data_IF_056636903769
#
_entry.id   IF_056636903769
#
_cell.length_a   1.000
_cell.length_b   1.000
_cell.length_c   1.000
_cell.angle_alpha   90.00
_cell.angle_beta   90.00
_cell.angle_gamma   90.00
#
_symmetry.space_group_name_H-M   'P 1'
#
loop_
_entity.id
_entity.type
_entity.pdbx_description
1 polymer ?
#
# COMPACT_ATOMS: atom_id res chain seq x y z
N UNK A 1 9.81 -4.18 -27.74
CA UNK A 1 10.71 -3.90 -26.60
C UNK A 1 11.26 -5.03 -25.64
N UNK A 2 12.54 -4.96 -25.59
CA UNK A 2 13.33 -6.08 -24.63
C UNK A 2 13.61 -5.00 -23.29
N UNK A 3 13.82 -5.96 -22.38
CA UNK A 3 14.67 -5.73 -21.02
C UNK A 3 15.72 -5.73 -21.64
N UNK A 4 16.53 -4.62 -20.94
CA UNK A 4 18.15 -4.32 -21.34
C UNK A 4 18.70 -5.05 -19.96
N UNK A 5 17.85 -4.42 -18.62
CA UNK A 5 18.61 -4.51 -17.33
C UNK A 5 17.33 -4.01 -16.36
N UNK A 6 17.91 -4.91 -15.32
CA UNK A 6 16.95 -4.19 -14.23
C UNK A 6 17.84 -4.30 -12.70
N UNK A 7 17.66 -3.12 -12.10
CA UNK A 7 18.27 -2.79 -10.98
C UNK A 7 17.44 -2.76 -9.74
N UNK A 8 17.84 -2.89 -8.23
CA UNK A 8 17.25 -2.34 -7.22
C UNK A 8 18.46 -1.34 -6.83
N UNK A 9 17.32 -0.45 -6.18
CA UNK A 9 18.43 0.94 -5.91
C UNK A 9 17.55 0.82 -4.19
N UNK A 10 18.38 1.02 -3.17
CA UNK A 10 17.72 0.98 -1.71
C UNK A 10 18.11 2.69 -1.28
N UNK A 11 16.74 3.14 -1.26
CA UNK A 11 16.75 5.08 -0.40
C UNK A 11 16.74 4.53 0.65
N UNK A 12 17.63 5.55 1.79
CA UNK A 12 17.07 5.04 2.71
C UNK A 12 16.64 6.66 3.38
N UNK A 13 15.23 6.76 3.52
CA UNK A 13 14.38 8.68 3.84
C UNK A 13 14.51 8.15 5.19
N UNK A 14 15.11 9.52 6.10
CA UNK A 14 14.81 9.99 7.45
C UNK A 14 13.22 10.75 7.04
N UNK A 15 12.57 10.25 8.51
CA UNK A 15 11.27 11.03 8.69
C UNK A 15 11.31 11.33 10.38
N UNK A 16 10.44 12.04 10.14
CA UNK A 16 9.88 12.37 11.89
C UNK A 16 8.26 12.58 11.99
N UNK A 17 7.87 11.93 12.78
CA UNK A 17 6.50 11.38 13.49
C UNK A 17 5.73 12.81 14.12
N UNK A 18 6.69 13.26 15.09
CA UNK A 18 6.24 13.98 16.06
C UNK A 18 6.00 13.49 17.20
N UNK A 19 6.18 12.07 17.22
CA UNK A 19 6.17 11.49 19.01
C UNK A 19 7.29 11.11 19.61
N UNK A 20 7.15 10.74 20.68
CA UNK A 20 8.22 9.68 21.17
C UNK A 20 8.97 9.24 20.39
N UNK A 21 10.64 8.46 20.88
CA UNK A 21 10.97 7.25 20.13
C UNK A 21 10.68 6.30 20.16
N UNK A 22 10.27 5.94 18.99
CA UNK A 22 9.88 4.14 18.58
C UNK A 22 10.82 3.32 18.17
N UNK A 23 11.08 1.80 18.71
CA UNK A 23 11.70 0.95 18.96
C UNK A 23 10.80 -0.06 17.68
N UNK A 24 11.48 -0.32 16.51
CA UNK A 24 11.30 -1.78 15.42
C UNK A 24 12.22 -2.39 14.88
N UNK A 25 11.56 -3.56 15.49
CA UNK A 25 12.96 -4.62 15.26
C UNK A 25 14.39 -4.56 16.05
N UNK A 26 13.72 -4.06 17.48
CA UNK A 26 15.19 -3.53 18.48
C UNK A 26 15.90 -2.42 17.88
N UNK A 27 15.38 -1.46 17.45
CA UNK A 27 16.41 -0.10 16.62
C UNK A 27 15.15 0.84 16.69
N UNK A 28 16.07 2.01 17.05
CA UNK A 28 15.01 3.07 16.72
C UNK A 28 14.87 3.56 15.04
N UNK A 29 13.28 3.36 15.18
CA UNK A 29 12.90 4.07 13.96
C UNK A 29 13.26 5.23 13.20
N UNK A 30 13.95 5.50 12.45
CA UNK A 30 14.29 7.01 11.86
C UNK A 30 13.80 7.19 10.82
N UNK A 31 13.81 6.25 9.68
CA UNK A 31 14.07 6.38 8.35
C UNK A 31 13.26 5.01 7.74
N UNK A 32 12.81 5.04 6.70
CA UNK A 32 12.01 4.74 5.60
C UNK A 32 12.79 3.61 5.11
N UNK A 33 13.27 2.44 4.47
CA UNK A 33 13.90 2.03 3.11
C UNK A 33 12.67 1.62 2.36
N UNK A 34 13.02 2.51 0.92
CA UNK A 34 12.39 2.16 0.13
C UNK A 34 13.37 1.34 -1.16
N UNK A 35 12.91 0.01 -1.56
CA UNK A 35 13.71 -0.56 -2.34
C UNK A 35 13.05 0.11 -4.13
N UNK A 36 13.56 1.11 -4.76
CA UNK A 36 13.67 1.83 -5.72
C UNK A 36 13.87 0.39 -6.95
N UNK A 37 13.27 -0.21 -8.10
CA UNK A 37 13.33 -0.75 -8.89
C UNK A 37 13.53 -0.08 -10.37
N UNK A 38 14.67 -0.19 -11.16
CA UNK A 38 15.28 0.64 -12.10
C UNK A 38 14.64 -0.51 -13.11
N UNK A 39 14.08 -0.38 -14.98
CA UNK A 39 13.94 -0.78 -15.89
C UNK A 39 14.63 -0.08 -16.97
N UNK A 40 15.60 -0.70 -17.30
CA UNK A 40 16.18 0.06 -18.88
C UNK A 40 15.92 -0.94 -20.04
N UNK A 41 15.52 -0.35 -21.16
CA UNK A 41 14.87 -1.51 -22.03
C UNK A 41 15.91 -1.00 -23.19
N UNK A 42 15.90 -1.89 -24.35
CA UNK A 42 16.99 -1.96 -25.53
C UNK A 42 16.44 -0.42 -26.36
N UNK A 43 15.44 0.31 -25.91
CA UNK A 43 15.08 1.45 -27.02
C UNK A 43 15.16 2.58 -26.17
N UNK A 44 16.04 2.53 -24.79
CA UNK A 44 16.49 3.82 -23.88
C UNK A 44 14.87 4.28 -23.07
N UNK A 45 14.53 3.77 -23.26
CA UNK A 45 13.34 4.00 -22.35
C UNK A 45 13.46 3.27 -20.73
N UNK A 46 13.61 4.35 -20.02
CA UNK A 46 13.56 3.78 -17.91
C UNK A 46 12.18 3.87 -18.05
N UNK A 47 11.78 2.66 -17.24
CA UNK A 47 10.83 2.38 -16.08
C UNK A 47 11.33 2.52 -14.84
N UNK A 48 10.05 2.68 -13.99
CA UNK A 48 10.56 2.79 -12.68
C UNK A 48 9.76 2.20 -11.51
N UNK A 49 9.82 1.71 -10.42
CA UNK A 49 8.92 0.93 -9.92
C UNK A 49 9.37 0.80 -8.42
N UNK A 50 8.48 0.62 -7.52
CA UNK A 50 9.11 0.22 -6.12
C UNK A 50 8.45 -1.04 -5.76
N UNK A 51 9.38 -2.01 -4.55
CA UNK A 51 8.95 -2.79 -3.75
C UNK A 51 8.98 -3.00 -2.30
N UNK A 52 7.80 -3.22 -1.77
CA UNK A 52 8.20 -3.27 -0.39
C UNK A 52 9.56 -3.42 0.22
N UNK A 53 9.58 -2.50 0.99
CA UNK A 53 10.96 -2.55 1.79
C UNK A 53 11.34 -2.94 3.41
N UNK A 54 11.32 -1.36 3.93
CA UNK A 54 11.39 -1.12 5.28
C UNK A 54 12.76 -2.16 6.06
N UNK A 55 12.61 -3.19 7.01
CA UNK A 55 13.56 -3.85 7.67
C UNK A 55 13.94 -4.89 6.52
N UNK A 56 12.79 -5.67 5.52
CA UNK A 56 13.57 -6.48 5.13
C UNK A 56 13.85 -6.05 3.72
N UNK A 57 14.47 -4.90 3.32
CA UNK A 57 15.47 -4.50 2.06
C UNK A 57 16.11 -5.10 1.41
N UNK A 58 17.03 -5.34 2.14
CA UNK A 58 18.28 -6.75 1.61
C UNK A 58 17.54 -7.64 1.02
N UNK A 59 16.55 -8.30 1.95
CA UNK A 59 16.42 -9.69 0.91
C UNK A 59 15.79 -9.17 -0.24
N UNK A 60 15.00 -8.51 -0.11
CA UNK A 60 14.06 -8.03 -1.50
C UNK A 60 14.86 -7.61 -2.34
N UNK A 61 15.79 -6.64 -2.38
CA UNK A 61 16.93 -6.15 -3.01
C UNK A 61 17.46 -7.29 -4.03
N UNK A 62 18.23 -8.36 -3.24
CA UNK A 62 18.61 -9.77 -3.46
C UNK A 62 17.93 -10.34 -4.43
N UNK A 63 16.49 -10.51 -3.73
CA UNK A 63 15.34 -11.64 -4.60
C UNK A 63 15.48 -10.99 -5.96
N UNK A 64 15.17 -9.37 -6.26
CA UNK A 64 15.01 -8.61 -7.96
C UNK A 64 16.04 -8.78 -8.24
N UNK A 65 17.33 -8.64 -7.94
CA UNK A 65 18.54 -8.62 -8.74
C UNK A 65 19.07 -9.99 -9.23
N UNK A 66 18.79 -11.33 -8.13
CA UNK A 66 19.14 -12.62 -8.10
C UNK A 66 18.20 -13.60 -8.86
N UNK A 67 17.02 -13.56 -8.28
CA UNK A 67 15.92 -14.43 -8.70
C UNK A 67 15.09 -14.11 -9.65
N UNK A 68 14.87 -12.61 -9.51
CA UNK A 68 13.65 -12.09 -10.79
C UNK A 68 14.67 -11.54 -12.09
N UNK A 69 15.59 -11.00 -12.12
CA UNK A 69 16.05 -9.88 -13.03
C UNK A 69 16.86 -10.90 -13.85
N UNK A 70 17.32 -12.17 -13.32
CA UNK A 70 18.29 -12.87 -14.54
C UNK A 70 17.21 -13.67 -15.44
N UNK A 71 15.82 -13.83 -14.96
CA UNK A 71 14.74 -14.50 -15.46
C UNK A 71 13.88 -13.28 -16.94
N UNK A 72 14.44 -12.49 -16.29
CA UNK A 72 13.21 -10.70 -17.31
C UNK A 72 14.46 -10.86 -18.43
N UNK A 73 15.28 -10.23 -18.25
CA UNK A 73 16.68 -9.52 -18.86
C UNK A 73 16.54 -10.21 -20.36
N UNK A 74 16.50 -9.62 -21.40
CA UNK A 74 16.48 -10.26 -22.89
C UNK A 74 15.19 -9.98 -23.38
N UNK A 75 14.27 -10.76 -22.47
CA UNK A 75 12.85 -10.78 -22.67
C UNK A 75 12.14 -10.00 -23.57
N UNK A 76 11.01 -9.65 -24.16
CA UNK A 76 10.20 -8.75 -24.74
C UNK A 76 9.02 -8.26 -23.76
N UNK A 77 8.44 -7.70 -23.81
CA UNK A 77 7.60 -6.56 -22.26
C UNK A 77 6.19 -6.51 -23.44
N UNK A 78 5.97 -6.80 -24.62
CA UNK A 78 4.79 -6.69 -25.42
C UNK A 78 3.33 -7.47 -24.46
N UNK A 79 3.63 -8.38 -23.51
CA UNK A 79 2.46 -8.85 -22.76
C UNK A 79 2.70 -9.13 -21.43
N UNK A 80 2.98 -7.81 -20.75
CA UNK A 80 3.25 -7.96 -19.44
C UNK A 80 2.68 -9.30 -18.26
N UNK A 81 1.69 -9.47 -18.77
CA UNK A 81 0.42 -10.39 -17.93
C UNK A 81 1.34 -11.77 -18.32
N UNK A 82 1.18 -12.06 -19.20
CA UNK A 82 1.81 -13.53 -19.41
C UNK A 82 3.14 -13.32 -19.28
N UNK A 83 4.40 -12.50 -19.11
CA UNK A 83 5.53 -12.51 -18.74
C UNK A 83 5.83 -13.20 -17.70
N UNK A 84 5.05 -12.28 -16.68
CA UNK A 84 4.81 -12.04 -15.31
C UNK A 84 3.81 -13.39 -14.63
N UNK A 85 3.07 -14.02 -15.73
CA UNK A 85 2.91 -15.52 -15.16
C UNK A 85 3.87 -16.51 -15.30
N UNK A 86 4.48 -16.45 -16.52
CA UNK A 86 5.63 -17.37 -16.43
C UNK A 86 7.16 -17.21 -15.75
N UNK A 87 7.46 -16.11 -14.98
CA UNK A 87 8.11 -15.59 -14.07
C UNK A 87 7.51 -16.28 -12.40
N UNK A 88 6.35 -16.10 -12.13
CA UNK A 88 5.56 -16.66 -10.95
C UNK A 88 5.45 -17.99 -11.09
N UNK A 89 5.63 -18.47 -12.23
CA UNK A 89 5.79 -20.43 -12.29
C UNK A 89 7.13 -20.58 -12.24
N UNK A 90 8.21 -20.28 -13.38
CA UNK A 90 9.41 -20.54 -12.63
C UNK A 90 9.87 -19.88 -11.43
N UNK A 91 9.11 -19.41 -10.52
CA UNK A 91 9.69 -19.16 -9.05
C UNK A 91 8.88 -19.34 -7.96
N UNK A 92 8.11 -20.56 -8.58
CA UNK A 92 7.01 -21.06 -7.39
C UNK A 92 7.21 -21.63 -6.19
N UNK A 93 8.69 -22.48 -6.35
CA UNK A 93 8.98 -23.42 -4.96
C UNK A 93 9.58 -22.15 -4.10
N UNK A 94 10.00 -20.87 -4.22
CA UNK A 94 9.93 -20.05 -3.23
C UNK A 94 9.01 -19.25 -3.17
N UNK A 95 7.82 -19.81 -3.02
CA UNK A 95 6.25 -19.38 -2.62
C UNK A 95 6.30 -18.38 -3.51
N UNK A 96 4.70 -18.28 -3.46
CA UNK A 96 3.85 -16.68 -4.05
C UNK A 96 3.39 -15.78 -3.15
N UNK A 97 4.33 -15.77 -2.08
CA UNK A 97 4.30 -14.89 -0.32
C UNK A 97 4.95 -14.17 -0.19
N UNK A 98 5.42 -12.66 0.32
CA UNK A 98 6.22 -12.11 1.29
C UNK A 98 7.61 -11.50 0.02
N UNK A 99 8.83 -12.11 0.43
CA UNK A 99 9.89 -11.46 -0.58
C UNK A 99 9.92 -11.57 -2.05
N UNK A 100 9.58 -12.80 -1.94
CA UNK A 100 9.55 -13.15 -3.60
C UNK A 100 7.99 -12.41 -4.42
N UNK A 101 7.19 -12.10 -3.92
CA UNK A 101 5.72 -11.26 -4.45
C UNK A 101 6.38 -9.91 -4.25
N UNK A 102 6.85 -9.29 -2.97
CA UNK A 102 7.29 -7.63 -3.21
C UNK A 102 8.59 -7.69 -4.50
N UNK A 103 9.47 -8.55 -4.44
CA UNK A 103 10.48 -8.18 -5.57
C UNK A 103 10.07 -8.26 -6.82
N UNK A 104 8.64 -9.24 -7.40
CA UNK A 104 7.77 -8.97 -8.58
C UNK A 104 7.16 -8.03 -8.86
N UNK A 105 6.61 -7.35 -7.53
CA UNK A 105 5.73 -6.45 -7.64
C UNK A 105 6.61 -5.19 -7.99
N UNK A 106 7.76 -4.84 -7.17
CA UNK A 106 8.57 -3.96 -8.24
C UNK A 106 8.99 -4.04 -9.37
N UNK A 107 9.10 -4.90 -9.69
CA UNK A 107 9.83 -4.86 -11.05
C UNK A 107 8.44 -5.21 -12.45
N UNK A 108 7.66 -5.54 -11.72
CA UNK A 108 6.68 -5.48 -12.72
C UNK A 108 5.96 -4.02 -12.97
N UNK A 109 5.77 -2.97 -11.92
CA UNK A 109 5.77 -1.51 -11.68
C UNK A 109 6.27 -0.95 -12.93
N UNK A 110 7.46 -1.14 -12.66
CA UNK A 110 8.73 -0.70 -13.46
C UNK A 110 8.25 -0.72 -14.73
N UNK A 111 8.00 -2.31 -15.32
CA UNK A 111 7.47 -2.72 -16.84
C UNK A 111 6.32 -2.04 -17.55
N UNK A 112 5.40 -1.57 -16.31
CA UNK A 112 4.31 -0.96 -16.74
C UNK A 112 4.50 0.60 -16.98
N UNK A 113 5.15 1.06 -16.52
CA UNK A 113 5.96 2.11 -16.31
C UNK A 113 6.44 2.60 -17.58
N UNK A 114 7.70 1.90 -17.87
CA UNK A 114 8.29 1.76 -19.40
C UNK A 114 7.55 1.62 -20.76
N UNK A 115 6.13 1.00 -20.40
CA UNK A 115 5.26 0.31 -21.59
C UNK A 115 4.43 1.81 -21.19
N UNK A 116 4.34 2.30 -20.67
CA UNK A 116 3.16 3.71 -20.48
C UNK A 116 3.86 4.67 -21.43
N UNK A 117 5.31 4.71 -21.02
CA UNK A 117 6.07 5.92 -21.45
C UNK A 117 6.52 5.11 -23.21
N UNK A 118 6.66 4.09 -23.62
CA UNK A 118 6.52 3.30 -24.99
C UNK A 118 5.16 3.90 -25.80
N UNK A 119 4.31 4.10 -24.95
CA UNK A 119 2.76 4.32 -25.91
C UNK A 119 2.33 5.91 -25.42
N UNK A 120 3.10 6.30 -24.93
CA UNK A 120 2.78 7.48 -24.31
C UNK A 120 1.44 8.23 -24.32
N UNK A 121 1.43 6.94 -22.37
CA UNK A 121 0.10 6.63 -22.30
C UNK A 121 -0.13 6.42 -20.92
N UNK A 122 -0.78 7.21 -19.89
CA UNK A 122 -0.89 6.37 -18.66
C UNK A 122 -1.38 5.45 -18.38
N UNK A 123 -0.94 4.61 -17.36
CA UNK A 123 -0.93 3.18 -17.04
C UNK A 123 -2.59 2.87 -17.40
N UNK A 124 -3.11 3.60 -16.44
CA UNK A 124 -4.56 3.09 -16.58
C UNK A 124 -5.53 3.30 -17.61
N UNK A 125 -4.98 3.82 -18.78
CA UNK A 125 -5.37 4.01 -20.19
C UNK A 125 -5.05 2.75 -20.81
N UNK A 126 -3.87 2.29 -20.36
CA UNK A 126 -3.60 0.73 -20.90
C UNK A 126 -4.24 -0.55 -20.58
N UNK A 127 -4.97 -0.50 -19.34
CA UNK A 127 -5.84 -1.21 -18.31
C UNK A 127 -7.63 -1.16 -18.70
N UNK A 128 -7.66 -0.11 -18.99
CA UNK A 128 -9.44 0.52 -19.01
C UNK A 128 -9.89 2.14 -18.84
N UNK A 129 -11.33 1.79 -19.01
CA UNK A 129 -11.18 3.57 -19.23
C UNK A 129 -11.24 3.73 -17.17
N UNK A 130 -11.09 5.13 -17.46
CA UNK A 130 -10.79 5.89 -16.42
C UNK A 130 -12.21 6.47 -15.64
N UNK A 131 -12.86 6.02 -14.51
CA UNK A 131 -13.80 6.54 -13.68
C UNK A 131 -13.42 7.62 -12.74
N UNK A 132 -12.48 7.82 -12.13
CA UNK A 132 -12.09 9.00 -11.13
C UNK A 132 -10.68 9.84 -11.26
N UNK A 133 -10.52 10.47 -11.09
CA UNK A 133 -8.98 11.55 -11.05
C UNK A 133 -8.51 12.48 -9.65
N UNK A 134 -10.12 12.64 -9.08
CA UNK A 134 -9.21 13.15 -7.20
C UNK A 134 -10.13 12.35 -6.89
N UNK A 135 -9.40 11.67 -5.55
CA UNK A 135 -9.30 10.67 -4.40
C UNK A 135 -9.31 11.17 -3.35
N UNK A 136 -10.25 10.88 -2.24
CA UNK A 136 -10.32 11.06 -1.00
C UNK A 136 -9.35 10.79 0.37
N UNK A 137 -8.61 10.98 0.41
CA UNK A 137 -7.08 10.63 1.56
C UNK A 137 -7.97 10.61 3.04
N UNK A 138 -7.12 9.62 3.54
CA UNK A 138 -7.27 9.48 5.08
C UNK A 138 -5.84 9.63 5.56
N UNK A 139 -5.20 10.13 6.69
CA UNK A 139 -4.10 10.40 7.11
C UNK A 139 -3.94 9.09 8.11
N UNK A 140 -2.77 8.02 8.06
CA UNK A 140 -2.51 7.01 8.63
C UNK A 140 -1.33 7.92 9.75
N UNK A 141 -1.72 7.63 10.81
CA UNK A 141 -1.38 8.01 11.87
C UNK A 141 -0.60 7.25 12.77
N UNK A 142 0.96 7.53 13.32
CA UNK A 142 1.97 6.55 13.44
C UNK A 142 1.33 6.61 14.95
N UNK A 143 1.43 4.94 15.71
CA UNK A 143 1.34 4.40 17.43
C UNK A 143 2.09 5.23 18.38
N UNK A 144 1.32 6.17 19.14
CA UNK A 144 1.81 6.91 19.59
C UNK A 144 1.66 6.33 21.00
N UNK A 145 1.07 5.74 21.21
CA UNK A 145 0.76 5.08 22.83
C UNK A 145 0.46 6.55 23.86
N UNK A 146 0.12 7.48 23.47
CA UNK A 146 0.61 9.01 24.46
C UNK A 146 -1.05 9.34 23.86
N UNK A 147 -2.58 9.52 24.25
CA UNK A 147 -3.79 9.93 24.09
C UNK A 147 -3.42 11.60 23.97
N UNK A 148 -2.86 12.00 24.51
CA UNK A 148 -2.31 13.75 24.31
C UNK A 148 -1.47 14.34 22.87
N UNK A 149 -0.52 13.23 22.34
CA UNK A 149 -0.34 13.06 21.30
C UNK A 149 -1.16 13.21 20.24
N UNK A 150 -2.08 12.02 20.17
CA UNK A 150 -2.89 11.86 19.44
C UNK A 150 -4.14 12.39 19.14
N UNK A 151 -4.49 12.68 19.97
CA UNK A 151 -5.59 14.35 20.36
C UNK A 151 -5.05 15.02 19.47
N UNK A 152 -3.50 15.99 19.51
CA UNK A 152 -3.15 16.69 18.80
C UNK A 152 -2.99 16.72 17.91
N UNK A 153 -2.27 14.91 16.73
CA UNK A 153 -2.32 14.60 15.97
C UNK A 153 -3.32 14.26 15.20
N UNK A 154 -4.48 14.05 15.75
CA UNK A 154 -6.09 14.16 15.24
C UNK A 154 -6.31 16.00 14.59
N UNK A 155 -6.03 16.66 15.19
CA UNK A 155 -6.55 17.99 14.97
C UNK A 155 -5.52 18.52 13.94
N UNK A 156 -4.23 18.03 14.10
CA UNK A 156 -2.97 18.55 12.88
C UNK A 156 -3.44 18.37 11.58
N UNK A 157 -3.69 16.80 11.41
CA UNK A 157 -4.28 16.00 10.21
C UNK A 157 -5.50 16.58 10.12
N UNK A 158 -6.52 17.11 10.89
CA UNK A 158 -7.75 17.77 10.32
C UNK A 158 -7.32 19.33 9.46
N UNK A 159 -6.26 20.45 10.43
CA UNK A 159 -6.22 21.43 9.96
C UNK A 159 -5.14 21.81 8.47
N UNK A 160 -4.61 20.02 8.35
CA UNK A 160 -3.73 19.91 6.96
C UNK A 160 -4.65 19.68 5.85
N UNK A 161 -6.20 19.41 6.38
CA UNK A 161 -7.40 19.12 5.70
C UNK A 161 -7.85 17.63 5.06
N UNK A 162 -7.29 16.39 6.03
CA UNK A 162 -8.08 15.49 5.89
C UNK A 162 -9.03 15.38 6.49
N UNK A 163 -10.00 14.53 6.20
CA UNK A 163 -11.29 14.41 6.20
C UNK A 163 -11.68 12.93 6.96
N UNK A 164 -10.78 12.63 7.40
CA UNK A 164 -10.79 10.74 7.93
C UNK A 164 -9.60 10.70 8.38
N UNK A 165 -9.17 9.85 9.23
CA UNK A 165 -8.53 9.70 9.92
C UNK A 165 -7.92 7.75 10.10
N UNK A 166 -6.81 7.28 10.38
CA UNK A 166 -6.56 6.09 10.57
C UNK A 166 -5.61 5.90 11.71
N UNK A 167 -5.89 5.39 13.15
CA UNK A 167 -4.55 4.93 14.00
C UNK A 167 -4.29 3.84 13.99
N UNK A 168 -3.45 4.10 14.90
CA UNK A 168 -2.39 2.38 14.77
C UNK A 168 -2.15 1.90 16.43
N UNK A 169 -3.60 2.24 16.90
CA UNK A 169 -3.42 2.32 18.92
C UNK A 169 -4.38 1.14 18.93
N UNK A 170 -3.78 0.70 20.48
CA UNK A 170 -4.53 -0.73 20.60
C UNK A 170 -4.99 -0.69 22.46
N UNK A 171 -5.00 0.72 22.83
CA UNK A 171 -5.32 0.84 24.48
C UNK A 171 -6.29 1.43 24.67
N UNK A 172 -7.48 1.48 25.06
CA UNK A 172 -8.69 2.08 24.75
C UNK A 172 -8.66 3.50 25.36
N UNK A 173 -7.71 4.33 25.94
CA UNK A 173 -7.64 5.58 26.01
C UNK A 173 -7.17 6.53 25.14
N UNK A 174 -6.23 5.39 24.57
CA UNK A 174 -5.43 6.22 23.15
C UNK A 174 -6.19 5.89 22.30
N UNK A 175 -7.27 4.82 22.08
CA UNK A 175 -8.53 4.88 21.02
C UNK A 175 -9.39 6.10 20.77
N UNK A 176 -9.93 6.24 22.60
CA UNK A 176 -10.84 7.38 23.10
C UNK A 176 -9.99 8.85 22.50
N UNK A 177 -8.97 8.75 23.01
CA UNK A 177 -8.68 10.38 22.31
C UNK A 177 -8.24 10.39 20.83
N UNK A 178 -7.92 9.24 19.56
CA UNK A 178 -8.21 9.58 18.56
C UNK A 178 -9.68 9.58 18.22
N UNK A 179 -10.82 9.25 18.96
CA UNK A 179 -11.68 9.63 18.52
C UNK A 179 -12.25 11.13 19.02
N UNK A 180 -11.43 12.01 20.34
CA UNK A 180 -12.12 12.96 20.22
C UNK A 180 -11.68 14.37 19.32
N UNK A 181 -10.07 13.71 19.76
CA UNK A 181 -9.82 14.49 17.91
C UNK A 181 -9.86 14.30 17.06
N UNK A 182 -10.74 13.63 16.42
CA UNK A 182 -11.72 13.59 14.85
C UNK A 182 -12.94 13.91 15.66
N UNK A 183 -13.86 13.67 16.21
CA UNK A 183 -14.71 14.46 16.13
C UNK A 183 -15.39 13.64 15.55
N UNK A 184 -16.51 13.86 14.83
CA UNK A 184 -17.49 13.25 14.16
C UNK A 184 -17.15 12.37 12.63
N UNK A 185 -16.03 12.67 12.27
CA UNK A 185 -15.39 12.63 11.01
C UNK A 185 -15.11 11.05 10.90
N UNK A 186 -14.92 10.22 9.81
CA UNK A 186 -14.54 8.87 9.77
C UNK A 186 -12.95 8.80 10.38
N UNK A 187 -13.06 7.41 11.33
CA UNK A 187 -12.68 7.37 12.01
C UNK A 187 -11.86 5.48 11.52
N UNK A 188 -10.74 5.49 11.41
CA UNK A 188 -10.92 4.14 10.94
C UNK A 188 -9.43 3.71 12.11
N UNK A 189 -9.78 2.23 12.59
CA UNK A 189 -8.72 1.39 13.36
C UNK A 189 -7.87 0.37 13.29
N UNK A 190 -6.68 0.40 12.76
CA UNK A 190 -5.52 -0.50 12.00
C UNK A 190 -4.58 -1.03 13.83
N UNK A 191 -4.80 -1.97 14.36
CA UNK A 191 -4.41 -2.83 15.17
C UNK A 191 -3.10 -3.14 15.19
N UNK A 192 -3.23 -3.89 13.69
CA UNK A 192 -2.07 -4.60 13.28
C UNK A 192 -1.65 -6.16 13.89
N UNK A 193 -2.76 -7.25 14.27
CA UNK A 193 -3.21 -8.12 14.77
C UNK A 193 -2.96 -8.52 16.16
N UNK A 194 -2.55 -7.74 17.36
CA UNK A 194 -2.51 -8.13 18.77
C UNK A 194 -3.33 -9.06 19.10
N UNK A 195 -4.40 -9.11 19.39
CA UNK A 195 -5.61 -9.52 19.92
C UNK A 195 -5.84 -11.34 19.53
N UNK A 196 -6.43 -11.67 20.62
CA UNK A 196 -7.27 -12.89 20.32
C UNK A 196 -9.03 -12.48 19.76
N UNK A 197 -9.62 -13.83 19.29
CA UNK A 197 -10.79 -13.44 19.03
C UNK A 197 -11.45 -13.14 20.44
N UNK A 198 -11.18 -13.62 21.40
CA UNK A 198 -11.90 -13.23 22.63
C UNK A 198 -11.99 -11.99 23.11
N UNK A 199 -10.31 -11.52 22.87
CA UNK A 199 -10.37 -10.20 23.29
C UNK A 199 -10.71 -9.23 22.54
N UNK A 200 -10.48 -9.63 21.44
CA UNK A 200 -11.25 -8.10 20.60
C UNK A 200 -12.93 -8.50 21.03
N UNK A 201 -14.18 -9.56 20.73
CA UNK A 201 -15.08 -9.84 21.18
C UNK A 201 -15.46 -8.78 22.51
N UNK A 202 -14.12 -9.45 23.55
CA UNK A 202 -14.61 -8.24 25.10
C UNK A 202 -14.74 -7.06 25.00
N UNK A 203 -13.93 -6.48 23.44
CA UNK A 203 -14.08 -4.67 23.30
C UNK A 203 -14.93 -4.46 22.56
N UNK A 204 -16.25 -5.18 22.37
CA UNK A 204 -17.49 -4.86 21.31
C UNK A 204 -18.05 -3.67 21.79
N UNK A 205 -18.75 -3.34 23.20
CA UNK A 205 -19.51 -2.46 23.37
C UNK A 205 -18.44 -0.95 23.42
N UNK A 206 -17.16 -1.05 23.45
CA UNK A 206 -16.25 -0.11 23.85
C UNK A 206 -15.87 0.83 22.12
N UNK A 207 -16.05 -0.48 21.23
CA UNK A 207 -15.60 -0.49 19.77
C UNK A 207 -16.17 0.21 18.81
N UNK A 208 -17.74 -0.48 19.45
CA UNK A 208 -18.97 0.31 18.91
C UNK A 208 -19.46 1.63 19.09
N UNK A 209 -19.02 2.20 20.34
CA UNK A 209 -19.16 3.94 20.85
C UNK A 209 -18.27 4.54 19.92
N UNK A 210 -16.93 3.81 19.28
CA UNK A 210 -16.33 4.71 18.67
C UNK A 210 -16.32 5.11 17.51
N UNK A 211 -17.44 3.92 16.77
CA UNK A 211 -17.95 4.75 15.70
C UNK A 211 -17.07 4.28 14.55
N UNK A 212 -16.36 3.40 14.07
CA UNK A 212 -15.16 3.16 13.42
C UNK A 212 -16.11 2.64 12.31
N UNK A 213 -15.23 3.61 10.94
CA UNK A 213 -15.97 3.24 9.80
C UNK A 213 -15.01 1.45 9.12
N UNK A 214 -13.77 1.12 10.05
CA UNK A 214 -13.44 -0.02 10.07
C UNK A 214 -12.85 -0.23 10.87
N UNK A 215 -12.55 -1.67 11.35
CA UNK A 215 -11.87 -2.34 12.21
C UNK A 215 -10.37 -3.27 11.62
N UNK A 216 -9.64 -2.72 11.58
CA UNK A 216 -8.39 -3.49 10.54
C UNK A 216 -7.66 -4.34 11.24
N UNK A 217 -7.18 -5.48 11.06
CA UNK A 217 -6.49 -6.57 11.31
C UNK A 217 -6.65 -6.70 12.40
N UNK A 218 -7.58 -6.93 13.89
CA UNK A 218 -7.46 -7.24 14.77
C UNK A 218 -7.30 -8.54 15.44
N UNK A 219 -7.01 -9.50 14.67
CA UNK A 219 -6.83 -10.95 15.44
C UNK A 219 -5.12 -11.46 14.62
N UNK A 220 -4.50 -12.17 15.31
CA UNK A 220 -3.13 -12.72 14.51
C UNK A 220 -3.60 -14.47 14.76
N UNK A 221 -3.32 -15.34 13.71
CA UNK A 221 -3.04 -14.76 12.35
C UNK A 221 -3.85 -13.43 11.52
N UNK A 222 -3.26 -13.04 10.79
CA UNK A 222 -4.41 -12.01 9.39
C UNK A 222 -4.96 -13.13 8.63
N UNK A 223 -4.45 -13.83 8.62
CA UNK A 223 -5.00 -15.24 7.18
C UNK A 223 -5.70 -15.64 7.73
N UNK A 224 -6.25 -15.81 8.84
CA UNK A 224 -7.11 -16.25 9.30
C UNK A 224 -9.12 -16.07 9.56
N UNK A 225 -9.49 -16.33 8.24
CA UNK A 225 -10.19 -15.68 7.30
C UNK A 225 -11.67 -16.08 8.07
N UNK A 226 -11.47 -17.40 8.54
CA UNK A 226 -12.66 -18.10 9.38
C UNK A 226 -13.28 -17.02 10.57
N UNK A 227 -12.13 -16.92 11.34
CA UNK A 227 -11.90 -16.04 12.54
C UNK A 227 -12.86 -14.41 12.18
N UNK A 228 -11.83 -13.52 11.33
CA UNK A 228 -12.75 -12.09 11.05
C UNK A 228 -13.73 -12.76 10.33
N UNK A 229 -14.15 -13.66 9.54
CA UNK A 229 -15.98 -13.45 9.18
C UNK A 229 -16.78 -13.43 10.81
N UNK A 230 -16.29 -14.26 11.66
CA UNK A 230 -17.43 -14.31 12.81
C UNK A 230 -17.44 -13.43 13.43
N UNK A 231 -15.62 -12.36 13.54
CA UNK A 231 -16.05 -11.26 14.31
C UNK A 231 -16.61 -10.02 13.72
N UNK A 232 -16.69 -9.64 12.41
CA UNK A 232 -17.43 -8.95 11.13
C UNK A 232 -19.12 -9.28 11.60
N UNK A 233 -18.98 -10.57 11.97
CA UNK A 233 -20.44 -10.53 12.44
C UNK A 233 -21.06 -10.44 13.78
N UNK A 234 -20.07 -10.87 14.65
CA UNK A 234 -20.80 -10.59 16.31
C UNK A 234 -20.67 -9.27 16.60
N UNK A 235 -19.37 -8.47 16.06
CA UNK A 235 -18.98 -6.86 16.30
C UNK A 235 -20.42 -5.92 15.92
N UNK A 236 -20.43 -6.40 14.59
CA UNK A 236 -21.22 -5.62 14.14
C UNK A 236 -20.45 -4.27 13.16
N UNK A 237 -19.16 -4.20 13.13
CA UNK A 237 -18.59 -3.39 12.72
C UNK A 237 -17.53 -4.15 11.58
N UNK A 238 -17.35 -3.06 10.47
CA UNK A 238 -17.42 -3.56 9.23
C UNK A 238 -15.25 -3.79 9.80
N UNK A 239 -14.96 -4.48 8.88
CA UNK A 239 -13.72 -5.21 9.31
C UNK A 239 -13.12 -5.22 7.92
N UNK A 240 -11.62 -4.61 8.05
CA UNK A 240 -10.82 -4.40 6.47
C UNK A 240 -10.12 -5.17 7.40
N UNK A 241 -9.06 -6.11 5.80
CA UNK A 241 -7.89 -6.67 5.79
C UNK A 241 -7.25 -6.80 4.93
N UNK A 242 -5.84 -7.44 4.56
CA UNK A 242 -5.64 -7.45 3.21
C UNK A 242 -3.90 -7.20 2.76
N UNK A 243 -3.48 -5.94 3.50
CA UNK A 243 -1.89 -5.24 3.33
C UNK A 243 -1.23 -6.59 3.73
N UNK A 244 -1.49 -7.58 4.37
CA UNK A 244 -0.35 -9.02 4.28
C UNK A 244 -0.62 -9.95 3.18
N UNK A 245 -1.79 -9.61 2.89
CA UNK A 245 -2.01 -11.00 1.77
C UNK A 245 -1.42 -10.61 0.64
N UNK A 246 -1.23 -11.47 -0.25
CA UNK A 246 -0.77 -12.08 -1.38
C UNK A 246 -1.32 -12.56 -2.30
N UNK A 247 -1.14 -12.18 -4.02
CA UNK A 247 -2.49 -12.71 -5.12
C UNK A 247 -3.55 -12.65 -4.89
N UNK A 248 -4.26 -12.40 -6.13
CA UNK A 248 -5.81 -13.19 -5.96
C UNK A 248 -6.35 -14.01 -5.71
N UNK A 249 -5.37 -14.68 -5.19
CA UNK A 249 -6.38 -15.82 -4.32
C UNK A 249 -6.54 -15.64 -2.96
N UNK A 250 -5.81 -15.20 -2.49
CA UNK A 250 -5.98 -14.70 -1.06
C UNK A 250 -7.06 -13.64 -0.63
N UNK A 251 -7.06 -13.30 -1.82
CA UNK A 251 -8.31 -12.14 -1.84
C UNK A 251 -9.49 -12.45 -2.04
N UNK A 252 -9.78 -13.40 -3.06
CA UNK A 252 -10.83 -14.25 -3.34
C UNK A 252 -11.13 -15.19 -2.19
N UNK A 253 -10.10 -15.76 -1.35
CA UNK A 253 -10.48 -16.52 -0.29
C UNK A 253 -11.35 -15.90 0.70
N UNK A 254 -10.61 -14.60 1.06
CA UNK A 254 -11.15 -13.82 1.96
C UNK A 254 -12.28 -13.34 2.06
N UNK A 255 -12.87 -12.83 0.52
CA UNK A 255 -14.59 -12.44 -0.10
C UNK A 255 -15.28 -13.45 -0.02
N UNK A 256 -14.77 -14.62 -0.44
CA UNK A 256 -15.74 -16.08 -0.41
C UNK A 256 -16.14 -16.13 1.10
N UNK A 257 -15.18 -16.28 2.12
CA UNK A 257 -15.52 -16.28 3.54
C UNK A 257 -16.25 -15.73 3.75
N UNK A 258 -16.86 -14.27 3.30
CA UNK A 258 -17.20 -13.33 3.85
C UNK A 258 -16.38 -12.56 4.72
N UNK A 259 -15.01 -12.23 5.01
CA UNK A 259 -14.35 -12.20 6.64
C UNK A 259 -14.09 -10.34 6.12
N UNK A 260 -14.64 -10.12 5.10
CA UNK A 260 -14.05 -8.70 5.37
C UNK A 260 -15.29 -7.96 4.96
N UNK A 261 -15.13 -6.51 5.01
CA UNK A 261 -16.10 -5.48 4.38
C UNK A 261 -15.23 -4.61 2.98
N UNK A 262 -14.17 -4.74 3.34
CA UNK A 262 -13.02 -3.62 2.49
C UNK A 262 -11.56 -4.51 2.35
N UNK A 263 -11.21 -4.91 1.02
CA UNK A 263 -9.98 -5.35 1.35
C UNK A 263 -9.08 -4.43 0.52
N UNK A 264 -7.99 -5.03 1.42
CA UNK A 264 -6.68 -3.27 1.56
C UNK A 264 -5.28 -4.11 0.75
N UNK A 265 -5.35 -4.46 -1.09
CA UNK A 265 -4.23 -4.85 -1.41
C UNK A 265 -3.38 -3.69 -1.55
N UNK A 266 -2.02 -3.85 -1.29
CA UNK A 266 -0.81 -2.93 -1.43
C UNK A 266 -0.01 -3.50 -2.69
N UNK A 267 0.08 -3.00 -3.50
CA UNK A 267 0.42 -2.64 -5.04
C UNK A 267 2.32 -3.64 -5.12
N UNK A 268 2.85 -2.60 -3.82
CA UNK A 268 3.96 -3.27 -3.99
C UNK A 268 3.98 -4.80 -3.65
N UNK A 269 3.41 -5.09 -2.93
CA UNK A 269 3.19 -6.49 -2.27
C UNK A 269 2.37 -7.56 -2.96
N UNK A 270 1.24 -7.52 -3.22
CA UNK A 270 0.84 -8.07 -4.09
C UNK A 270 1.41 -9.08 -5.62
N UNK A 271 2.44 -8.82 -6.08
CA UNK A 271 2.44 -8.60 -7.47
C UNK A 271 2.22 -8.02 -8.89
N UNK A 272 2.26 -6.59 -8.00
CA UNK A 272 2.36 -5.38 -8.94
C UNK A 272 0.85 -4.95 -9.32
N UNK A 273 0.93 -4.19 -10.58
CA UNK A 273 -0.35 -3.61 -10.96
C UNK A 273 -1.13 -4.93 -11.18
N UNK A 274 -0.87 -5.55 -12.47
CA UNK A 274 -1.50 -6.44 -13.17
C UNK A 274 -2.30 -7.49 -12.06
N UNK A 275 -1.82 -8.30 -10.88
CA UNK A 275 -2.06 -8.76 -9.67
C UNK A 275 -3.34 -8.06 -9.30
N UNK A 276 -2.89 -6.93 -8.72
CA UNK A 276 -4.37 -5.72 -8.13
C UNK A 276 -5.13 -5.50 -8.90
N UNK A 277 -5.03 -4.90 -10.00
CA UNK A 277 -6.08 -4.78 -10.80
C UNK A 277 -6.73 -6.02 -10.97
N UNK A 278 -6.81 -7.38 -10.53
CA UNK A 278 -7.72 -8.57 -10.98
C UNK A 278 -8.24 -8.50 -9.33
N UNK A 279 -7.41 -7.73 -8.38
CA UNK A 279 -8.12 -8.18 -7.05
C UNK A 279 -8.98 -6.94 -6.97
N UNK A 280 -9.01 -5.86 -7.95
CA UNK A 280 -10.15 -4.86 -7.79
C UNK A 280 -11.10 -5.24 -8.48
N UNK A 281 -11.25 -6.16 -9.68
CA UNK A 281 -12.14 -6.32 -10.85
C UNK A 281 -12.90 -8.02 -9.71
N UNK A 282 -12.22 -8.14 -8.93
CA UNK A 282 -12.81 -9.27 -8.42
C UNK A 282 -13.50 -9.06 -6.98
N UNK A 283 -13.69 -7.76 -6.40
CA UNK A 283 -13.96 -7.39 -5.23
C UNK A 283 -15.08 -6.56 -5.77
N UNK A 284 -14.88 -5.96 -6.99
CA UNK A 284 -16.40 -5.44 -7.25
C UNK A 284 -17.69 -6.03 -7.88
N UNK A 285 -17.12 -7.01 -8.39
CA UNK A 285 -18.08 -7.97 -8.74
C UNK A 285 -18.52 -8.88 -7.82
N UNK A 286 -17.85 -8.81 -6.50
CA UNK A 286 -18.34 -9.03 -5.22
C UNK A 286 -18.99 -7.98 -4.18
N UNK A 287 -19.46 -6.84 -4.89
CA UNK A 287 -19.95 -5.65 -4.07
C UNK A 287 -18.97 -5.31 -2.90
N UNK A 288 -17.89 -5.87 -3.00
CA UNK A 288 -16.56 -5.13 -2.22
C UNK A 288 -15.53 -4.23 -2.22
N UNK A 289 -15.58 -2.80 -1.20
CA UNK A 289 -14.79 -1.74 -1.85
C UNK A 289 -13.62 -2.54 -1.59
N UNK A 290 -12.50 -1.58 -2.32
CA UNK A 290 -11.00 -1.60 -1.85
C UNK A 290 -11.18 -0.44 -1.48
N UNK A 291 -9.78 -0.52 -0.47
CA UNK A 291 -9.47 0.84 0.61
C UNK A 291 -7.88 0.45 0.18
N UNK A 292 -6.71 0.72 -0.95
CA UNK A 292 -5.69 0.45 -0.79
C UNK A 292 -4.93 0.39 0.46
N UNK A 293 -3.85 -0.40 0.61
CA UNK A 293 -3.03 -0.13 1.37
C UNK A 293 -1.84 0.38 0.68
N UNK A 294 -1.37 1.82 1.49
CA UNK A 294 -0.50 2.93 0.76
C UNK A 294 0.47 3.49 1.37
N UNK A 295 1.15 2.73 2.51
CA UNK A 295 2.05 3.60 3.49
C UNK A 295 3.39 3.47 3.04
N UNK A 296 3.35 4.27 1.95
CA UNK A 296 4.59 4.42 0.98
C UNK A 296 4.59 5.37 0.06
N UNK A 297 5.80 6.26 -0.34
CA UNK A 297 6.08 7.40 -1.19
C UNK A 297 6.31 7.29 -2.55
N UNK A 298 6.99 6.54 -3.04
CA UNK A 298 7.51 6.21 -4.28
C UNK A 298 6.63 6.22 -5.35
N UNK A 299 7.53 5.27 -6.38
CA UNK A 299 6.63 4.67 -7.81
C UNK A 299 5.48 3.69 -7.36
N UNK A 300 5.43 3.38 -6.17
CA UNK A 300 4.05 2.22 -5.76
C UNK A 300 3.02 3.10 -5.26
N UNK A 301 3.27 4.32 -4.83
CA UNK A 301 2.25 5.13 -4.59
C UNK A 301 1.52 5.84 -5.92
N UNK A 302 2.27 6.09 -6.70
CA UNK A 302 1.57 6.53 -8.00
C UNK A 302 1.10 5.13 -8.51
N UNK A 303 1.35 4.30 -9.44
CA UNK A 303 0.81 2.79 -9.27
C UNK A 303 -0.64 2.54 -8.80
N UNK A 304 -0.81 2.87 -7.35
CA UNK A 304 -1.50 2.60 -7.20
C UNK A 304 -2.37 3.68 -7.34
N UNK A 305 -2.66 5.08 -7.59
CA UNK A 305 -3.28 6.35 -8.04
C UNK A 305 -3.69 6.11 -9.44
N UNK A 306 -2.95 5.20 -10.28
CA UNK A 306 -3.49 4.62 -11.61
C UNK A 306 -4.54 3.70 -11.37
N UNK A 307 -3.96 2.50 -10.54
CA UNK A 307 -5.20 1.62 -10.37
C UNK A 307 -6.60 2.03 -9.41
N UNK A 308 -6.76 3.09 -9.05
CA UNK A 308 -7.75 4.20 -8.50
C UNK A 308 -8.62 4.48 -9.30
N UNK A 309 -7.37 4.91 -10.49
CA UNK A 309 -8.67 5.59 -11.30
C UNK A 309 -9.52 4.65 -11.98
N UNK A 310 -9.21 3.25 -12.28
CA UNK A 310 -10.34 2.35 -12.69
C UNK A 310 -11.35 1.93 -11.76
N UNK A 311 -11.39 2.02 -10.54
CA UNK A 311 -12.24 1.79 -9.42
C UNK A 311 -13.49 2.21 -9.69
N UNK A 312 -14.50 1.58 -9.39
CA UNK A 312 -16.35 1.71 -9.67
C UNK A 312 -16.97 2.71 -8.44
N UNK A 313 -16.40 2.37 -7.16
CA UNK A 313 -16.75 2.28 -6.27
C UNK A 313 -16.06 3.30 -5.66
N UNK A 314 -16.19 4.35 -4.26
CA UNK A 314 -15.47 5.17 -3.28
C UNK A 314 -14.44 4.42 -2.84
N UNK A 315 -12.94 5.33 -3.11
CA UNK A 315 -12.01 4.52 -2.25
C UNK A 315 -11.41 5.56 -1.70
N UNK A 316 -10.68 5.64 -0.35
CA UNK A 316 -9.62 5.96 0.25
C UNK A 316 -8.54 5.74 -0.12
N UNK A 317 -7.61 6.84 -0.24
CA UNK A 317 -6.24 6.80 -0.82
C UNK A 317 -5.09 6.68 0.85
N UNK A 318 -4.83 5.93 1.68
CA UNK A 318 -3.99 5.91 2.67
C UNK A 318 -2.64 6.94 2.36
N UNK A 319 -2.30 8.00 3.14
CA UNK A 319 -1.25 8.85 3.33
C UNK A 319 -0.35 8.17 4.86
N UNK A 320 0.38 7.53 4.74
CA UNK A 320 1.08 7.64 6.44
C UNK A 320 1.59 8.78 6.83
N UNK A 321 0.99 9.60 7.95
CA UNK A 321 1.12 10.92 8.34
C UNK A 321 2.69 11.18 8.90
N UNK A 322 3.43 11.11 7.85
CA UNK A 322 4.82 11.61 8.75
C UNK A 322 5.62 12.67 7.99
N UNK A 323 6.36 13.22 8.71
CA UNK A 323 7.37 14.06 7.64
C UNK A 323 8.30 13.72 7.29
N UNK A 324 8.65 12.99 5.63
CA UNK A 324 9.37 12.88 5.63
C UNK A 324 10.59 13.56 5.01
N UNK A 325 11.91 13.68 4.93
CA UNK A 325 12.80 14.71 4.31
C UNK A 325 12.61 15.15 3.22
N UNK A 326 12.76 13.89 2.26
CA UNK A 326 12.20 14.85 0.99
C UNK A 326 10.94 13.79 0.16
N UNK A 327 10.69 14.60 -0.36
CA UNK A 327 9.21 14.70 -1.25
C UNK A 327 9.98 13.34 -2.75
N UNK A 328 9.44 12.04 -3.01
CA UNK A 328 9.36 11.92 -4.17
C UNK A 328 9.17 12.37 -5.45
N UNK A 329 7.87 12.93 -5.44
CA UNK A 329 6.94 13.50 -6.43
C UNK A 329 6.43 15.09 -5.87
N UNK A 330 6.43 16.02 -6.86
CA UNK A 330 5.68 17.43 -6.26
C UNK A 330 4.36 17.24 -5.87
N UNK A 331 3.99 17.86 -5.03
CA UNK A 331 2.52 17.69 -4.48
C UNK A 331 2.36 16.05 -3.68
N UNK A 332 2.95 15.31 -3.87
CA UNK A 332 2.26 13.70 -3.15
C UNK A 332 3.56 13.29 -2.15
N UNK A 333 3.86 14.45 -1.15
CA UNK A 333 3.88 14.42 0.60
C UNK A 333 2.82 14.10 1.16
N UNK A 334 2.02 15.43 0.92
CA UNK A 334 0.79 15.44 1.89
C UNK A 334 -0.53 15.44 0.71
N UNK A 335 -1.61 15.06 1.38
CA UNK A 335 -2.84 15.16 0.36
C UNK A 335 -3.32 16.72 0.15
N UNK A 336 -3.46 17.57 -0.71
CA UNK A 336 -4.02 18.29 -1.12
C UNK A 336 -5.41 18.47 -0.24
N UNK A 337 -5.96 19.43 0.32
CA UNK A 337 -7.28 19.61 0.60
C UNK A 337 -7.70 18.49 0.88
N UNK A 338 -7.25 17.08 1.66
CA UNK A 338 -7.56 15.96 1.80
C UNK A 338 -7.51 15.07 0.38
N UNK A 339 -7.25 15.70 -0.64
CA UNK A 339 -7.85 14.66 -1.37
C UNK A 339 -5.91 14.54 -2.44
N UNK A 340 -6.09 13.62 -3.16
CA UNK A 340 -4.73 13.51 -4.17
C UNK A 340 -5.53 14.03 -5.87
N UNK A 341 -4.59 14.38 -6.61
CA UNK A 341 -5.52 14.25 -7.96
C UNK A 341 -4.76 13.21 -9.00
N UNK A 342 -4.93 12.39 -10.03
CA UNK A 342 -4.34 11.76 -10.84
C UNK A 342 -3.31 12.30 -11.20
N UNK A 343 -2.04 11.53 -11.27
CA UNK A 343 -0.94 12.27 -12.55
C UNK A 343 -1.70 11.80 -13.70
N UNK A 344 -0.97 12.88 -14.96
CA UNK A 344 -2.13 12.77 -16.06
C UNK A 344 -0.79 11.96 -17.21
N UNK A 345 0.35 12.47 -17.40
CA UNK A 345 1.56 12.15 -18.16
C UNK A 345 1.72 10.51 -18.33
N UNK A 346 3.07 9.88 -19.50
CA UNK A 346 2.75 8.66 -19.90
C UNK A 346 3.12 7.84 -18.59
N UNK A 347 2.89 6.79 -18.68
CA UNK A 347 3.85 5.44 -17.29
C UNK A 347 2.98 6.05 -16.19
N UNK A 348 3.66 5.77 -15.01
CA UNK A 348 3.01 6.44 -13.31
C UNK A 348 2.13 7.60 -13.57
N UNK A 349 2.15 8.87 -14.27
CA UNK A 349 2.11 10.01 -14.82
C UNK A 349 3.15 11.14 -14.45
N UNK A 350 3.89 11.24 -13.82
CA UNK A 350 4.89 11.69 -13.57
C UNK A 350 6.71 11.01 -13.60
N UNK A 351 7.46 11.67 -14.12
CA UNK A 351 8.79 11.26 -14.19
C UNK A 351 9.43 11.21 -12.45
N UNK A 352 10.22 9.91 -12.25
CA UNK A 352 11.05 9.35 -10.97
C UNK A 352 12.15 10.27 -11.19
N UNK A 353 12.68 11.61 -10.40
CA UNK A 353 13.73 12.03 -10.52
C UNK A 353 14.78 11.75 -9.41
N UNK A 354 15.71 10.10 -10.17
CA UNK A 354 16.78 10.11 -9.37
C UNK A 354 17.81 10.74 -8.72
N UNK A 355 18.07 11.71 -9.60
CA UNK A 355 19.02 13.11 -9.24
C UNK A 355 18.78 13.49 -7.75
N UNK A 356 17.48 13.81 -7.85
CA UNK A 356 17.26 14.58 -6.64
C UNK A 356 17.17 14.09 -4.91
N UNK A 357 17.21 12.10 -5.41
CA UNK A 357 16.77 11.14 -4.24
C UNK A 357 18.19 10.51 -4.23
N UNK A 358 19.05 10.66 -5.05
CA UNK A 358 20.28 9.82 -4.54
C UNK A 358 21.12 9.72 -3.61
N UNK A 359 21.28 11.31 -2.72
CA UNK A 359 22.02 11.29 -1.47
C UNK A 359 21.29 10.67 -0.50
N UNK A 360 20.06 9.92 -0.66
CA UNK A 360 19.71 9.14 0.70
C UNK A 360 19.90 7.40 0.11
N UNK A 361 20.58 7.09 -0.79
CA UNK A 361 20.86 5.56 -1.37
C UNK A 361 21.84 5.10 -0.63
N UNK A 362 21.92 4.15 -0.41
CA UNK A 362 22.23 3.28 0.74
C UNK A 362 22.62 1.72 0.05
#
# INVERSE_FOLDING_TARGET
MKIKSIKAITLSMPFNHGGKKVIFHGKEWKSLEFNIVKVETDKGITGWGEAFGYTSWKSVKIAIEDMVAPLLIGKDMADIPKLLLTLQKSLHLFGRYGITMFAISGVEIALWDALGKEKNKPIHELLGKKNNDLFKAYSSLFRYGDPKIIEQKCKQSLDDGYQAIKLHEIENDCIEAGREGTGNLPLMLDTNCPWTYEETLSKKEFLKKMKLTWLEEPVYPPEDYETLAKLKKELEIPIACGENACTEFEFKLMINQEAVSYVQPSVIKVGGIYEMFKIIKFAETNNISVMPHTAYFGPGFLATLQLAALMQRDTYIERFYLDIDQEFYPNFKKAINGKFKLPSGPGLGIDFDYNKLSKYEI
#
